data_IF_397474575266
#
_entry.id   IF_397474575266
#
_cell.length_a   1.000
_cell.length_b   1.000
_cell.length_c   1.000
_cell.angle_alpha   90.00
_cell.angle_beta   90.00
_cell.angle_gamma   90.00
#
_symmetry.space_group_name_H-M   'P 1'
#
loop_
_entity.id
_entity.type
_entity.pdbx_description
1 polymer ?
#
# COMPACT_ATOMS: atom_id res chain seq x y z
N UNK A 1 0.92 -19.21 3.31
CA UNK A 1 -0.19 -18.31 2.47
C UNK A 1 -1.83 -19.25 2.85
N UNK A 2 -2.48 -18.68 3.65
CA UNK A 2 -3.96 -18.46 3.91
C UNK A 2 -5.01 -18.49 2.10
N UNK A 3 -5.29 -19.58 2.01
CA UNK A 3 -5.94 -19.61 0.36
C UNK A 3 -6.81 -18.48 0.72
N UNK A 4 -7.16 -17.71 -0.02
CA UNK A 4 -8.43 -16.89 0.08
C UNK A 4 -10.13 -17.37 0.23
N UNK A 5 -10.73 -16.82 0.31
CA UNK A 5 -12.17 -17.68 0.35
C UNK A 5 -12.57 -17.15 -0.85
N UNK A 6 -13.54 -18.09 -1.79
CA UNK A 6 -13.70 -17.82 -3.36
C UNK A 6 -14.39 -16.55 -3.18
N UNK A 7 -15.67 -16.60 -1.92
CA UNK A 7 -16.30 -15.36 -1.88
C UNK A 7 -15.36 -13.94 -1.88
N UNK A 8 -14.18 -13.96 -1.46
CA UNK A 8 -13.50 -12.93 -1.89
C UNK A 8 -12.68 -12.74 -2.76
N UNK A 9 -12.73 -13.74 -3.67
CA UNK A 9 -11.51 -13.94 -4.95
C UNK A 9 -13.33 -13.19 -5.46
N UNK A 10 -14.19 -13.87 -6.15
CA UNK A 10 -15.25 -13.13 -6.53
C UNK A 10 -15.13 -11.74 -6.31
N UNK A 11 -15.61 -11.42 -5.52
CA UNK A 11 -15.42 -9.99 -5.23
C UNK A 11 -14.40 -8.97 -5.76
N UNK A 12 -13.37 -9.33 -5.35
CA UNK A 12 -12.31 -8.76 -5.83
C UNK A 12 -11.78 -8.69 -7.82
N UNK A 13 -12.49 -9.22 -8.31
CA UNK A 13 -12.50 -9.81 -9.36
C UNK A 13 -13.34 -9.49 -10.07
N UNK A 14 -14.58 -8.93 -9.42
CA UNK A 14 -15.65 -8.16 -9.74
C UNK A 14 -16.17 -6.56 -9.96
N UNK A 15 -14.57 -6.25 -8.98
CA UNK A 15 -14.39 -4.85 -8.33
C UNK A 15 -12.98 -4.20 -9.57
N UNK A 16 -12.78 -2.88 -9.77
CA UNK A 16 -11.70 -2.58 -10.36
C UNK A 16 -10.85 -1.46 -9.07
N UNK A 17 -9.68 -2.07 -8.68
CA UNK A 17 -8.98 -1.27 -8.01
C UNK A 17 -8.50 0.34 -8.74
N UNK A 18 -8.72 1.14 -8.33
CA UNK A 18 -7.53 2.37 -8.79
C UNK A 18 -6.72 2.66 -8.25
N UNK A 19 -5.78 2.83 -8.65
CA UNK A 19 -4.45 3.57 -8.07
C UNK A 19 -3.85 5.04 -8.48
N UNK A 20 -4.08 5.66 -7.65
CA UNK A 20 -4.10 7.24 -8.07
C UNK A 20 -2.54 7.42 -8.43
N UNK A 21 -2.23 8.13 -9.49
CA UNK A 21 -1.15 8.34 -10.16
C UNK A 21 -0.27 7.50 -11.07
N UNK A 22 -0.87 6.54 -11.21
CA UNK A 22 -0.10 5.48 -11.77
C UNK A 22 -1.83 5.11 -12.75
N UNK A 23 -0.79 5.23 -14.12
CA UNK A 23 -1.59 4.32 -15.37
C UNK A 23 -2.26 3.17 -15.42
N UNK A 24 -3.39 2.64 -15.19
CA UNK A 24 -3.74 1.27 -15.22
C UNK A 24 -3.65 1.06 -16.66
N UNK A 25 -3.33 -0.49 -16.90
CA UNK A 25 -3.21 -1.53 -18.17
C UNK A 25 -4.08 -1.11 -18.39
N UNK A 26 -4.26 -1.05 -19.83
CA UNK A 26 -5.87 -1.06 -21.18
C UNK A 26 -6.74 -2.11 -20.76
N UNK A 27 -5.55 -3.33 -21.17
CA UNK A 27 -6.41 -4.91 -20.76
C UNK A 27 -6.79 -5.08 -19.23
N UNK A 28 -6.84 -4.29 -17.81
CA UNK A 28 -7.10 -5.14 -16.95
C UNK A 28 -8.69 -5.35 -16.26
N UNK A 29 -9.62 -4.46 -17.37
CA UNK A 29 -11.05 -5.20 -17.29
C UNK A 29 -11.11 -6.40 -17.58
N UNK A 30 -10.78 -6.31 -19.13
CA UNK A 30 -10.87 -7.55 -19.62
C UNK A 30 -10.22 -8.70 -18.85
N UNK A 31 -9.06 -8.52 -18.79
CA UNK A 31 -8.04 -9.84 -17.88
C UNK A 31 -9.23 -9.95 -16.80
N UNK A 32 -9.75 -9.44 -15.68
CA UNK A 32 -10.33 -9.71 -14.46
C UNK A 32 -11.73 -10.56 -15.05
N UNK A 33 -12.73 -9.64 -15.93
CA UNK A 33 -13.79 -10.76 -16.48
C UNK A 33 -13.66 -11.86 -16.92
N UNK A 34 -12.40 -11.80 -17.74
CA UNK A 34 -11.77 -13.62 -18.47
C UNK A 34 -11.83 -14.65 -17.11
N UNK A 35 -10.97 -13.79 -16.23
CA UNK A 35 -10.54 -14.47 -15.08
C UNK A 35 -11.72 -14.97 -14.32
N UNK A 36 -12.58 -14.05 -13.85
CA UNK A 36 -13.63 -14.19 -13.40
C UNK A 36 -14.85 -15.22 -14.14
N UNK A 37 -14.70 -15.72 -14.97
CA UNK A 37 -15.35 -16.20 -16.52
C UNK A 37 -14.65 -17.61 -15.97
N UNK A 38 -13.62 -17.69 -16.22
CA UNK A 38 -12.58 -19.18 -16.48
C UNK A 38 -13.24 -19.54 -14.97
N UNK A 39 -12.45 -18.43 -13.66
CA UNK A 39 -13.09 -19.52 -12.17
C UNK A 39 -14.16 -20.10 -11.53
N UNK A 40 -15.45 -19.01 -12.61
CA UNK A 40 -16.88 -19.69 -12.14
C UNK A 40 -16.48 -21.14 -12.66
N UNK A 41 -16.35 -21.20 -13.95
CA UNK A 41 -16.26 -22.53 -14.93
C UNK A 41 -15.22 -23.87 -14.24
N UNK A 42 -14.07 -23.45 -13.72
CA UNK A 42 -13.22 -24.47 -13.62
C UNK A 42 -12.71 -24.67 -12.04
N UNK A 43 -13.26 -23.40 -11.40
CA UNK A 43 -12.49 -23.58 -9.96
C UNK A 43 -11.79 -22.58 -9.60
N UNK A 44 -10.55 -22.54 -8.30
CA UNK A 44 -9.68 -22.36 -7.84
C UNK A 44 -8.22 -22.70 -8.64
N UNK A 45 -8.71 -23.94 -9.61
CA UNK A 45 -7.12 -23.93 -10.75
C UNK A 45 -6.85 -23.42 -11.64
N UNK A 46 -7.70 -22.40 -11.78
CA UNK A 46 -7.38 -20.97 -12.68
C UNK A 46 -6.56 -20.12 -12.41
N UNK A 47 -6.27 -20.08 -10.63
CA UNK A 47 -5.19 -19.14 -9.96
C UNK A 47 -3.56 -19.61 -10.31
N UNK A 48 -2.84 -19.97 -11.18
CA UNK A 48 -1.84 -20.16 -11.78
C UNK A 48 -0.96 -19.73 -11.87
N UNK A 49 -1.50 -18.29 -12.82
CA UNK A 49 -0.60 -17.70 -13.55
C UNK A 49 -0.13 -16.23 -12.53
N UNK A 50 0.64 -15.39 -12.53
CA UNK A 50 1.13 -14.49 -11.54
C UNK A 50 0.32 -13.24 -12.17
N UNK A 51 -0.87 -13.45 -13.02
CA UNK A 51 -1.31 -12.21 -13.19
C UNK A 51 -2.87 -12.85 -12.63
N UNK A 52 -3.17 -13.82 -13.08
CA UNK A 52 -4.48 -14.64 -12.44
C UNK A 52 -4.43 -14.60 -10.05
N UNK A 53 -3.17 -14.75 -9.68
CA UNK A 53 -3.03 -14.30 -7.86
C UNK A 53 -3.18 -13.03 -7.88
N UNK A 54 -2.47 -12.09 -8.58
CA UNK A 54 -2.79 -10.87 -8.84
C UNK A 54 -4.16 -10.02 -8.41
N UNK A 55 -4.57 -10.32 -9.87
CA UNK A 55 -5.96 -10.26 -10.34
C UNK A 55 -7.00 -10.75 -8.93
N UNK A 56 -6.71 -12.27 -8.54
CA UNK A 56 -8.05 -12.80 -7.19
C UNK A 56 -7.37 -11.94 -6.32
N UNK A 57 -6.37 -11.19 -5.77
CA UNK A 57 -5.83 -10.44 -4.59
C UNK A 57 -6.36 -9.31 -4.34
N UNK A 58 -7.40 -8.72 -5.76
CA UNK A 58 -8.14 -7.33 -6.04
C UNK A 58 -6.67 -6.43 -6.29
N UNK A 59 -5.64 -6.44 -6.28
CA UNK A 59 -4.75 -5.63 -6.99
C UNK A 59 -5.18 -5.13 -8.10
N UNK A 60 -4.87 -3.82 -8.13
CA UNK A 60 -4.57 -2.80 -9.12
C UNK A 60 -3.56 -3.68 -10.84
N UNK A 61 -4.15 -3.59 -11.56
CA UNK A 61 -3.39 -4.20 -13.08
C UNK A 61 -2.88 -2.53 -13.72
N UNK A 62 -1.35 -2.30 -13.35
CA UNK A 62 -0.81 -1.16 -13.93
C UNK A 62 -0.12 -1.03 -14.85
N UNK A 63 0.32 -0.71 -15.70
CA UNK A 63 1.64 0.01 -16.48
C UNK A 63 2.71 -0.47 -15.40
N UNK A 64 3.85 -1.42 -15.66
CA UNK A 64 4.97 -1.41 -14.78
C UNK A 64 4.58 -2.28 -13.82
N UNK A 65 3.55 -3.02 -13.78
CA UNK A 65 3.03 -4.01 -12.18
C UNK A 65 4.36 -5.08 -12.47
N UNK A 66 4.17 -5.25 -11.72
CA UNK A 66 5.66 -6.64 -11.17
C UNK A 66 5.14 -7.87 -11.83
N UNK A 67 4.35 -8.05 -12.27
CA UNK A 67 3.67 -9.37 -13.20
C UNK A 67 4.84 -10.92 -13.34
N UNK A 68 5.01 -11.77 -12.40
CA UNK A 68 5.79 -12.23 -12.59
C UNK A 68 6.58 -13.08 -11.01
N UNK A 69 6.32 -11.91 -10.44
CA UNK A 69 7.16 -12.47 -8.89
C UNK A 69 5.84 -12.82 -8.15
N UNK A 70 5.72 -14.28 -7.62
CA UNK A 70 5.34 -14.59 -6.11
C UNK A 70 5.18 -13.47 -4.98
N UNK A 71 4.44 -12.22 -4.74
CA UNK A 71 4.86 -11.79 -3.61
C UNK A 71 5.17 -12.16 -2.28
N UNK A 72 6.25 -11.66 -1.41
CA UNK A 72 6.46 -11.98 -0.75
C UNK A 72 5.66 -12.59 0.75
N UNK A 73 5.94 -13.27 1.68
CA UNK A 73 4.98 -13.31 2.53
C UNK A 73 4.78 -12.21 3.36
N UNK A 74 4.02 -12.02 4.23
CA UNK A 74 3.78 -10.68 5.49
C UNK A 74 5.18 -11.28 6.62
N UNK A 75 5.58 -12.52 6.73
CA UNK A 75 6.38 -12.38 7.88
C UNK A 75 8.19 -12.25 7.01
N UNK A 76 8.10 -12.59 5.54
CA UNK A 76 9.32 -11.95 4.60
C UNK A 76 9.23 -10.85 4.64
N UNK A 77 8.42 -9.79 4.35
CA UNK A 77 7.78 -8.41 4.35
C UNK A 77 8.25 -7.65 6.10
N UNK A 78 7.94 -8.74 6.69
CA UNK A 78 8.00 -8.20 8.12
C UNK A 78 9.33 -8.05 8.13
N UNK A 79 10.18 -8.95 8.16
CA UNK A 79 11.02 -9.54 8.77
C UNK A 79 12.21 -8.39 7.95
N UNK A 80 12.02 -8.17 6.13
CA UNK A 80 12.83 -7.09 6.14
C UNK A 80 12.53 -5.82 6.24
N UNK A 81 11.68 -5.34 6.93
CA UNK A 81 10.78 -4.40 7.30
C UNK A 81 11.46 -3.76 8.85
N UNK A 82 11.86 -5.02 10.01
CA UNK A 82 12.88 -4.70 11.06
C UNK A 82 13.94 -4.75 10.93
N UNK A 83 14.76 -4.73 10.00
CA UNK A 83 16.17 -4.93 9.79
C UNK A 83 17.24 -3.65 10.13
N UNK A 84 17.92 -3.54 11.30
CA UNK A 84 18.38 -2.46 11.61
C UNK A 84 19.63 -1.94 11.03
N UNK A 85 19.53 -0.45 10.95
CA UNK A 85 20.99 0.22 10.29
C UNK A 85 21.76 0.17 11.23
N UNK A 86 23.29 0.61 11.21
CA UNK A 86 23.79 1.55 11.73
C UNK A 86 23.67 2.69 13.11
N UNK A 87 22.38 3.18 13.00
CA UNK A 87 22.11 3.65 13.95
C UNK A 87 20.89 3.19 14.59
N UNK A 88 20.70 1.71 14.34
CA UNK A 88 19.46 0.98 14.75
C UNK A 88 18.36 1.48 14.03
N UNK A 89 17.99 2.05 13.07
CA UNK A 89 16.91 2.33 12.41
C UNK A 89 16.65 1.14 11.43
N UNK A 90 15.12 1.17 11.66
CA UNK A 90 14.72 -0.06 10.86
C UNK A 90 14.22 0.52 9.55
N UNK A 91 14.75 -0.52 8.71
CA UNK A 91 14.06 -0.46 7.10
C UNK A 91 12.83 0.26 7.17
N UNK A 92 11.99 -0.15 7.43
CA UNK A 92 10.68 0.54 7.83
C UNK A 92 10.66 2.23 8.78
N UNK A 93 10.95 2.79 9.36
CA UNK A 93 11.58 3.64 10.24
C UNK A 93 12.17 5.05 9.05
N UNK A 94 13.00 4.08 8.26
CA UNK A 94 13.66 5.05 7.54
C UNK A 94 12.96 5.10 6.38
N UNK A 95 11.87 4.19 5.96
CA UNK A 95 10.85 4.87 4.56
C UNK A 95 9.35 5.43 5.31
N UNK A 96 9.42 5.08 6.15
CA UNK A 96 8.39 5.83 7.03
C UNK A 96 8.47 7.46 7.16
N UNK A 97 10.30 7.62 7.77
CA UNK A 97 10.82 9.20 7.50
C UNK A 97 10.50 9.90 6.44
N UNK A 98 11.11 9.20 5.44
CA UNK A 98 11.31 9.41 4.08
C UNK A 98 9.64 9.67 3.60
N UNK A 99 9.02 9.49 3.86
CA UNK A 99 7.06 8.77 3.26
C UNK A 99 6.85 10.59 3.82
N UNK A 100 6.84 10.34 5.14
CA UNK A 100 5.97 11.30 6.22
C UNK A 100 6.85 12.67 5.58
N UNK A 101 7.73 12.97 5.62
CA UNK A 101 8.16 14.14 5.10
C UNK A 101 7.55 14.26 3.50
N UNK A 102 7.58 13.24 2.64
CA UNK A 102 7.77 13.78 2.00
C UNK A 102 5.82 14.32 1.46
N UNK A 103 4.98 13.70 2.10
CA UNK A 103 3.57 14.10 2.43
C UNK A 103 3.20 14.90 3.31
N UNK A 104 4.10 15.91 3.56
CA UNK A 104 3.80 16.90 4.06
C UNK A 104 4.19 18.39 3.18
N UNK A 105 4.80 18.52 1.95
CA UNK A 105 5.25 19.34 1.03
C UNK A 105 3.88 19.78 -0.01
N UNK A 106 2.73 18.94 -0.07
CA UNK A 106 1.71 18.82 -1.18
C UNK A 106 0.19 19.67 -0.85
N UNK A 107 1.12 20.15 0.82
CA UNK A 107 -0.22 20.82 1.80
C UNK A 107 -0.16 22.44 1.88
N UNK A 108 0.75 22.78 0.65
CA UNK A 108 1.09 23.98 0.92
C UNK A 108 1.16 24.68 -0.19
N UNK A 109 0.21 24.96 -1.34
CA UNK A 109 -0.02 25.71 -2.16
C UNK A 109 -1.46 26.72 -2.31
N UNK A 110 -1.77 27.05 -0.95
CA UNK A 110 -2.66 28.53 -0.86
C UNK A 110 -1.72 29.48 -0.37
N UNK A 111 -1.77 30.29 -1.27
CA UNK A 111 -1.04 31.48 -1.25
C UNK A 111 -1.87 32.55 -0.46
N UNK A 112 -0.69 32.46 0.66
CA UNK A 112 -0.08 33.92 1.62
C UNK A 112 1.29 34.54 2.03
N UNK A 113 1.77 35.08 0.76
CA UNK A 113 3.18 36.50 0.65
C UNK A 113 2.64 37.52 1.88
N UNK A 114 3.03 36.89 2.99
CA UNK A 114 2.91 38.04 4.21
C UNK A 114 3.92 37.51 4.98
N UNK A 115 5.67 38.47 4.37
CA UNK A 115 6.54 38.42 5.77
C UNK A 115 5.91 39.09 6.84
N UNK A 116 6.11 38.16 7.80
CA UNK A 116 6.91 38.23 9.12
C UNK A 116 6.65 37.17 9.97
N UNK A 117 7.19 36.68 10.90
CA UNK A 117 7.53 35.76 11.92
C UNK A 117 7.77 34.29 11.75
N UNK A 118 8.54 33.65 11.43
CA UNK A 118 9.50 32.44 11.22
C UNK A 118 9.15 31.71 12.99
N UNK A 119 8.16 31.67 13.39
CA UNK A 119 8.32 30.30 14.76
C UNK A 119 7.03 29.74 15.03
N UNK A 120 5.55 29.80 14.13
CA UNK A 120 4.79 28.84 13.88
C UNK A 120 4.86 28.28 13.15
N UNK A 121 5.97 27.15 12.31
CA UNK A 121 5.06 25.92 11.69
C UNK A 121 3.79 25.69 12.32
N UNK A 122 2.63 25.66 11.79
CA UNK A 122 1.48 25.31 11.78
C UNK A 122 1.59 23.98 11.21
N UNK A 123 1.01 23.54 13.05
CA UNK A 123 0.84 22.09 12.68
C UNK A 123 -0.02 21.64 11.35
N UNK A 124 0.03 21.66 10.45
CA UNK A 124 -1.14 21.12 9.57
C UNK A 124 -1.20 19.32 9.80
N UNK A 125 -2.47 19.27 9.59
CA UNK A 125 -3.25 17.94 10.65
C UNK A 125 -1.92 16.78 9.33
N UNK A 126 -1.64 16.09 10.63
CA UNK A 126 -0.08 15.15 10.22
C UNK A 126 -1.16 13.83 8.83
N UNK A 127 -0.78 14.53 7.84
CA UNK A 127 -1.21 13.52 6.78
C UNK A 127 -1.23 11.49 6.91
N UNK A 128 -2.00 11.43 6.00
CA UNK A 128 -1.90 9.82 6.23
C UNK A 128 -1.00 9.02 7.35
N UNK A 129 0.83 9.14 7.11
CA UNK A 129 1.77 8.71 6.91
C UNK A 129 2.05 9.11 8.63
N UNK A 130 1.42 10.34 8.86
CA UNK A 130 2.22 11.35 10.18
C UNK A 130 3.11 11.47 10.65
N UNK A 131 4.26 12.40 11.41
CA UNK A 131 5.06 12.91 11.59
C UNK A 131 5.75 11.87 12.41
N UNK A 132 7.27 11.30 11.86
CA UNK A 132 8.46 10.62 12.99
C UNK A 132 8.98 11.58 13.86
N UNK A 133 8.86 10.77 14.65
CA UNK A 133 9.50 12.03 15.57
C UNK A 133 9.27 11.27 17.20
N UNK A 134 11.00 11.60 17.99
CA UNK A 134 11.14 10.94 19.35
C UNK A 134 12.01 10.13 19.31
N UNK A 135 12.66 9.08 20.40
CA UNK A 135 13.93 8.18 20.09
C UNK A 135 13.61 6.72 18.98
N UNK A 136 14.76 6.44 18.98
CA UNK A 136 14.88 5.46 17.51
C UNK A 136 14.06 4.32 18.18
N UNK A 137 13.73 4.02 19.13
CA UNK A 137 13.15 3.33 19.97
C UNK A 137 11.51 2.82 19.56
N UNK A 138 10.82 4.54 19.88
CA UNK A 138 9.46 4.98 19.77
C UNK A 138 9.48 5.15 18.33
N UNK A 139 10.67 5.21 17.17
CA UNK A 139 10.28 5.42 15.70
C UNK A 139 9.63 4.37 15.20
N UNK A 140 10.96 3.58 15.37
CA UNK A 140 10.57 1.78 15.14
C UNK A 140 9.73 1.32 15.61
N UNK A 141 9.11 1.74 16.71
CA UNK A 141 7.36 0.54 17.01
C UNK A 141 6.76 1.44 16.49
N UNK A 142 6.77 2.54 16.11
CA UNK A 142 5.40 3.28 15.05
C UNK A 142 5.58 2.66 14.12
N UNK A 143 6.75 2.60 13.65
CA UNK A 143 6.85 1.89 11.86
C UNK A 143 6.53 0.69 11.91
N UNK A 144 6.24 -0.08 12.84
CA UNK A 144 5.87 -1.61 12.82
C UNK A 144 4.16 -1.51 13.37
N UNK A 145 3.57 -0.80 13.61
CA UNK A 145 2.57 -0.63 14.02
C UNK A 145 1.78 0.23 12.74
N UNK A 146 2.82 0.61 12.23
CA UNK A 146 1.94 1.35 10.51
C UNK A 146 2.10 -0.39 9.51
N UNK A 147 3.31 -1.04 9.77
CA UNK A 147 3.03 -1.28 9.04
C UNK A 147 1.70 -2.53 8.93
N UNK A 148 1.30 -2.97 10.77
CA UNK A 148 0.04 -3.55 10.32
C UNK A 148 -0.86 -3.20 10.10
N UNK A 149 -1.11 -1.87 10.14
CA UNK A 149 -2.51 -0.81 9.84
C UNK A 149 -2.31 -1.13 8.35
N UNK A 150 -1.11 -1.22 7.32
CA UNK A 150 -0.97 -0.70 5.71
C UNK A 150 -1.42 -2.44 6.03
N UNK A 151 -0.59 -3.53 6.35
CA UNK A 151 -0.88 -4.82 5.74
C UNK A 151 -2.36 -5.51 6.18
N UNK A 152 -2.91 -5.26 6.93
CA UNK A 152 -4.41 -5.51 7.75
C UNK A 152 -5.09 -4.75 6.95
N UNK A 153 -5.20 -2.92 6.45
CA UNK A 153 -6.35 -2.32 6.15
C UNK A 153 -6.21 -2.93 4.30
N UNK A 154 -4.72 -3.00 3.66
CA UNK A 154 -4.55 -3.13 2.35
C UNK A 154 -5.44 -4.49 1.32
N UNK A 155 -6.23 -5.11 2.13
CA UNK A 155 -7.15 -6.38 1.98
C UNK A 155 -8.36 -5.29 1.35
N UNK A 156 -8.61 -4.34 1.28
CA UNK A 156 -9.87 -3.76 0.27
C UNK A 156 -10.71 -2.39 1.14
N UNK A 157 -10.78 -1.52 0.56
CA UNK A 157 -11.28 0.01 0.86
C UNK A 157 -10.72 0.87 2.12
N UNK A 158 -10.49 2.30 1.58
CA UNK A 158 -10.31 3.11 2.40
C UNK A 158 -11.81 3.35 2.74
N UNK A 159 -11.73 2.78 3.87
CA UNK A 159 -13.15 3.49 5.20
C UNK A 159 -12.63 5.00 5.03
N UNK A 160 -12.96 5.91 4.33
CA UNK A 160 -12.86 7.07 5.13
C UNK A 160 -14.39 7.35 5.97
N UNK A 161 -13.95 7.26 7.30
CA UNK A 161 -14.64 8.11 7.76
C UNK A 161 -13.86 9.27 8.94
#
# INVERSE_FOLDING_TARGET
MTSLPESEILINLSTTPHCLGLQVQPSASEERENLKFAFLLNGPLVLSTPLSIHLAHGLAYTVGSALGSIPPSVDTCLTAFVLPNKVQLTAGARAWSKHGHRSLVEAQDDENDSDEAASHRQKGTPGWWGTPSGPVTSINEKASALFWKITNNATGFPTLY
#
